data_IF_246047929317
#
_entry.id   IF_246047929317
#
_cell.length_a   1.000
_cell.length_b   1.000
_cell.length_c   1.000
_cell.angle_alpha   90.00
_cell.angle_beta   90.00
_cell.angle_gamma   90.00
#
_symmetry.space_group_name_H-M   'P 1'
#
loop_
_entity.id
_entity.type
_entity.pdbx_description
1 polymer ?
#
# COMPACT_ATOMS: atom_id res chain seq x y z
N UNK A 1 -0.27 -4.73 -5.27
CA UNK A 1 -0.97 -4.10 -4.22
C UNK A 1 -0.34 -4.56 -2.32
N UNK A 2 0.74 -5.44 -2.55
CA UNK A 2 1.01 -5.96 -1.33
C UNK A 2 2.39 -4.88 -1.64
N UNK A 3 3.22 -4.36 -2.10
CA UNK A 3 4.10 -3.54 -1.60
C UNK A 3 3.81 -1.95 -0.68
N UNK A 4 2.42 -1.89 -1.11
CA UNK A 4 2.26 -0.63 -0.04
C UNK A 4 1.63 -0.66 1.23
N UNK A 5 1.52 -1.83 1.37
CA UNK A 5 1.85 -2.37 2.82
C UNK A 5 2.43 -2.78 3.65
N UNK A 6 3.35 -3.52 3.14
CA UNK A 6 4.39 -3.47 3.69
C UNK A 6 5.29 -2.10 3.98
N UNK A 7 5.75 -1.35 3.09
CA UNK A 7 5.84 -0.36 3.31
C UNK A 7 5.48 0.68 4.17
N UNK A 8 3.97 0.82 4.21
CA UNK A 8 3.29 1.40 5.55
C UNK A 8 3.44 0.74 7.06
N UNK A 9 4.10 -0.68 7.11
CA UNK A 9 4.49 -1.33 8.37
C UNK A 9 6.11 -1.05 8.78
N UNK A 10 6.59 -0.98 7.75
CA UNK A 10 7.86 -0.76 7.55
C UNK A 10 8.20 0.77 8.22
N UNK A 11 7.31 1.87 7.69
CA UNK A 11 7.04 2.71 8.24
C UNK A 11 6.97 3.41 9.66
N UNK A 12 6.17 2.68 10.28
CA UNK A 12 5.51 2.25 11.51
C UNK A 12 7.06 1.56 12.15
N UNK A 13 8.08 0.74 11.71
CA UNK A 13 8.65 0.25 12.80
C UNK A 13 10.06 0.80 12.27
N UNK A 14 10.15 1.71 11.45
CA UNK A 14 11.38 2.75 11.17
C UNK A 14 12.37 3.08 12.30
N UNK A 15 11.45 3.81 13.15
CA UNK A 15 12.28 4.02 14.58
C UNK A 15 13.12 3.50 15.37
N UNK A 16 12.50 2.28 15.13
CA UNK A 16 12.36 0.92 16.10
C UNK A 16 13.63 -0.05 15.46
N UNK A 17 13.72 0.04 14.46
CA UNK A 17 14.90 -0.62 14.05
C UNK A 17 16.41 -1.02 14.14
N UNK A 18 16.60 0.05 15.18
CA UNK A 18 18.26 -0.20 15.82
C UNK A 18 18.19 -0.53 17.34
N UNK A 19 17.12 -0.92 17.78
CA UNK A 19 16.44 -1.35 19.04
C UNK A 19 16.84 -2.84 19.26
N UNK A 20 16.92 -3.31 20.43
CA UNK A 20 17.66 -4.85 20.48
C UNK A 20 16.59 -5.64 20.44
N UNK A 21 16.08 -6.52 19.89
CA UNK A 21 15.64 -7.95 19.56
C UNK A 21 14.75 -7.72 20.44
N UNK A 22 14.36 -8.38 21.44
CA UNK A 22 13.20 -8.62 22.81
C UNK A 22 12.61 -6.94 22.42
N UNK A 23 13.21 -5.70 22.86
CA UNK A 23 12.60 -4.35 22.69
C UNK A 23 11.93 -4.36 21.17
N UNK A 24 12.06 -4.50 20.30
CA UNK A 24 11.57 -4.53 19.03
C UNK A 24 10.42 -5.19 19.29
N UNK A 25 10.31 -6.84 19.48
CA UNK A 25 9.07 -7.68 19.51
C UNK A 25 8.10 -7.22 20.25
N UNK A 26 8.59 -6.92 21.60
CA UNK A 26 7.86 -5.81 22.21
C UNK A 26 6.79 -4.69 21.97
N UNK A 27 7.89 -3.90 21.19
CA UNK A 27 6.89 -2.80 20.97
C UNK A 27 6.08 -2.86 19.66
N UNK A 28 6.71 -4.04 18.72
CA UNK A 28 5.18 -4.79 17.54
C UNK A 28 4.71 -5.00 18.43
N UNK A 29 4.43 -5.77 19.24
CA UNK A 29 3.64 -6.72 19.94
C UNK A 29 1.96 -5.59 20.37
N UNK A 30 2.93 -4.40 21.02
CA UNK A 30 2.11 -3.25 21.63
C UNK A 30 1.58 -2.74 20.66
N UNK A 31 2.41 -2.31 19.51
CA UNK A 31 1.61 -1.77 18.35
C UNK A 31 0.29 -2.38 17.82
N UNK A 32 0.37 -3.79 17.77
CA UNK A 32 -0.59 -4.42 16.95
C UNK A 32 -1.83 -4.58 18.32
N UNK A 33 -1.27 -4.37 19.36
CA UNK A 33 -2.26 -4.24 20.36
C UNK A 33 -3.43 -3.16 20.33
N UNK A 34 -2.98 -1.60 20.31
CA UNK A 34 -2.96 -0.73 19.85
C UNK A 34 -4.03 -0.21 18.93
N UNK A 35 -3.12 -0.73 17.56
CA UNK A 35 -4.17 -0.87 16.63
C UNK A 35 -4.99 -1.64 16.08
N UNK A 36 -5.55 -2.60 16.71
CA UNK A 36 -6.66 -3.58 16.83
C UNK A 36 -7.34 -2.99 17.92
N UNK A 37 -7.04 -2.60 18.95
CA UNK A 37 -8.42 -1.94 20.06
C UNK A 37 -8.64 -0.68 19.11
N UNK A 38 -7.72 0.21 18.45
CA UNK A 38 -8.55 1.41 17.82
C UNK A 38 -9.31 0.95 16.89
N UNK A 39 -9.15 0.27 16.17
CA UNK A 39 -10.02 -0.31 15.29
C UNK A 39 -11.16 -1.01 15.55
N UNK A 40 -10.91 -2.42 16.29
CA UNK A 40 -12.39 -2.35 17.30
C UNK A 40 -13.55 -1.14 17.51
N UNK A 41 -12.80 -0.58 18.14
CA UNK A 41 -13.52 0.70 18.80
C UNK A 41 -14.21 1.55 17.68
N UNK A 42 -13.56 1.94 16.81
CA UNK A 42 -14.11 2.83 15.74
C UNK A 42 -15.41 1.70 14.76
N UNK A 43 -14.78 0.72 14.51
CA UNK A 43 -16.00 -0.33 14.06
C UNK A 43 -17.39 -0.33 14.84
N UNK A 44 -17.17 -0.58 15.93
CA UNK A 44 -18.20 -0.46 16.66
C UNK A 44 -19.11 0.72 16.75
N UNK A 45 -18.31 1.99 17.11
CA UNK A 45 -19.02 2.76 17.49
C UNK A 45 -19.84 3.63 15.98
N UNK A 46 -19.16 3.39 14.71
CA UNK A 46 -20.24 2.74 13.28
C UNK A 46 -21.03 2.03 13.04
N UNK A 47 -20.66 1.21 13.88
CA UNK A 47 -22.51 -0.08 13.48
C UNK A 47 -23.25 0.93 15.05
N UNK A 48 -23.09 1.42 16.15
CA UNK A 48 -24.06 1.97 17.06
C UNK A 48 -24.52 3.26 16.45
N UNK A 49 -23.79 3.57 15.39
CA UNK A 49 -24.51 4.74 14.71
C UNK A 49 -25.10 4.50 13.25
N UNK A 50 -25.78 3.12 13.26
CA UNK A 50 -26.71 2.59 12.29
C UNK A 50 -25.93 2.55 10.80
N UNK A 51 -24.45 2.44 10.53
CA UNK A 51 -24.25 2.28 9.68
C UNK A 51 -23.38 0.74 9.56
N UNK A 52 -23.74 0.11 8.16
CA UNK A 52 -24.01 -1.49 8.15
C UNK A 52 -22.68 -1.48 7.26
N UNK A 53 -22.12 -0.34 6.36
CA UNK A 53 -20.73 -0.82 5.15
C UNK A 53 -19.72 0.17 5.25
N UNK A 54 -18.48 -0.29 5.42
CA UNK A 54 -17.72 0.18 5.67
C UNK A 54 -17.58 1.82 5.26
N UNK A 55 -16.74 3.02 5.56
CA UNK A 55 -16.63 3.94 5.04
C UNK A 55 -15.96 4.23 3.58
N UNK A 56 -15.08 3.37 3.55
CA UNK A 56 -14.14 2.98 2.27
C UNK A 56 -14.97 2.22 1.11
N UNK A 57 -16.06 1.25 1.40
CA UNK A 57 -16.98 0.82 0.52
C UNK A 57 -17.79 1.88 -0.05
N UNK A 58 -18.28 2.78 0.97
CA UNK A 58 -19.43 3.79 0.97
C UNK A 58 -18.92 5.05 -0.20
N UNK A 59 -17.96 5.31 0.52
CA UNK A 59 -16.80 6.47 -0.49
C UNK A 59 -16.46 6.10 -1.88
N UNK A 60 -16.30 4.78 -2.35
CA UNK A 60 -15.81 3.93 -3.33
C UNK A 60 -17.34 4.13 -4.35
N UNK A 61 -18.38 3.46 -3.93
CA UNK A 61 -19.83 3.08 -4.24
C UNK A 61 -20.22 4.38 -4.63
N UNK A 62 -20.05 5.70 -3.46
CA UNK A 62 -20.90 6.99 -4.25
C UNK A 62 -20.06 7.43 -5.01
N UNK A 63 -18.86 7.46 -5.44
CA UNK A 63 -17.69 7.65 -6.54
C UNK A 63 -18.40 7.07 -7.37
N UNK A 64 -18.74 6.38 -7.84
CA UNK A 64 -19.10 5.44 -8.88
C UNK A 64 -20.63 5.09 -9.02
N UNK A 65 -21.29 5.77 -8.02
CA UNK A 65 -22.88 5.89 -8.63
C UNK A 65 -22.80 7.45 -9.31
N UNK A 66 -22.34 8.56 -8.87
CA UNK A 66 -21.78 9.47 -9.62
C UNK A 66 -21.60 9.46 -11.25
N UNK A 67 -21.36 8.62 -11.53
CA UNK A 67 -20.64 7.89 -12.87
C UNK A 67 -22.07 7.19 -13.68
N UNK A 68 -22.58 6.51 -12.79
CA UNK A 68 -23.95 5.07 -13.28
C UNK A 68 -24.98 6.12 -14.55
N UNK A 69 -25.13 7.07 -14.12
CA UNK A 69 -26.23 8.13 -15.42
C UNK A 69 -25.50 8.24 -16.91
N UNK A 70 -24.34 8.17 -16.78
CA UNK A 70 -23.85 8.11 -18.30
C UNK A 70 -23.86 6.76 -19.18
N UNK A 71 -24.00 5.83 -18.41
CA UNK A 71 -23.94 4.61 -19.27
C UNK A 71 -25.10 4.21 -20.08
N UNK A 72 -25.43 3.68 -20.88
CA UNK A 72 -26.37 3.84 -21.63
C UNK A 72 -26.72 2.11 -21.73
N UNK A 73 -27.36 1.31 -20.80
CA UNK A 73 -27.73 -0.55 -21.14
C UNK A 73 -28.55 -0.73 -21.74
N UNK A 74 -28.02 -1.66 -22.51
CA UNK A 74 -28.91 -2.13 -23.41
C UNK A 74 -29.18 -3.97 -23.42
N UNK A 75 -30.06 -4.63 -22.62
CA UNK A 75 -31.13 -5.81 -22.97
C UNK A 75 -31.00 -6.56 -23.80
N UNK A 76 -30.21 -7.31 -23.96
CA UNK A 76 -30.51 -9.12 -25.28
C UNK A 76 -31.51 -9.63 -24.72
N UNK A 77 -31.71 -10.17 -23.37
CA UNK A 77 -32.79 -10.95 -22.95
C UNK A 77 -33.47 -10.65 -21.61
N UNK A 78 -34.98 -10.66 -21.65
CA UNK A 78 -35.42 -10.31 -20.45
C UNK A 78 -34.81 -10.49 -19.06
N UNK A 79 -34.93 -12.61 -19.54
CA UNK A 79 -35.67 -13.22 -18.31
C UNK A 79 -34.18 -13.51 -17.19
N UNK A 80 -32.98 -13.61 -18.03
CA UNK A 80 -31.54 -13.82 -17.58
C UNK A 80 -30.24 -13.57 -18.41
N UNK A 81 -30.87 -12.61 -19.21
CA UNK A 81 -29.30 -12.50 -20.38
C UNK A 81 -28.34 -11.40 -19.73
N UNK A 82 -27.24 -11.66 -20.20
CA UNK A 82 -26.16 -10.41 -19.94
C UNK A 82 -26.53 -8.86 -20.50
N UNK A 83 -26.29 -8.25 -19.69
CA UNK A 83 -26.44 -7.10 -20.09
C UNK A 83 -25.05 -6.32 -20.92
N UNK A 84 -25.40 -5.61 -21.44
CA UNK A 84 -24.19 -4.83 -22.70
C UNK A 84 -24.47 -3.33 -22.15
N UNK A 85 -23.63 -2.99 -21.57
CA UNK A 85 -23.44 -1.37 -21.10
C UNK A 85 -22.39 -0.70 -21.55
N UNK A 86 -22.90 0.44 -22.35
CA UNK A 86 -22.11 1.76 -23.25
C UNK A 86 -21.36 2.29 -22.22
N UNK A 87 -19.91 2.83 -22.05
CA UNK A 87 -19.66 4.00 -21.61
C UNK A 87 -19.11 5.07 -22.69
N UNK A 88 -19.68 6.39 -22.17
CA UNK A 88 -19.51 7.80 -23.12
C UNK A 88 -17.86 7.27 -23.34
N UNK A 89 -17.60 7.92 -24.33
CA UNK A 89 -15.91 8.48 -24.78
C UNK A 89 -15.03 9.34 -24.04
N UNK A 90 -14.41 9.17 -23.08
CA UNK A 90 -13.47 9.55 -22.56
C UNK A 90 -12.26 10.76 -23.28
N UNK A 91 -12.35 12.10 -23.58
CA UNK A 91 -11.53 12.58 -24.04
C UNK A 91 -9.99 12.37 -23.98
N UNK A 92 -9.99 11.99 -22.77
CA UNK A 92 -8.67 12.42 -22.14
C UNK A 92 -7.92 10.64 -22.11
N UNK A 93 -8.69 9.57 -22.55
CA UNK A 93 -8.25 8.64 -22.62
C UNK A 93 -7.67 8.28 -24.09
N UNK A 94 -6.52 7.36 -23.69
CA UNK A 94 -5.86 7.19 -25.06
C UNK A 94 -6.99 5.90 -26.44
N UNK A 95 -7.66 5.66 -25.69
CA UNK A 95 -8.81 5.06 -26.04
C UNK A 95 -9.92 5.69 -26.57
N UNK A 96 -9.80 6.33 -27.56
CA UNK A 96 -11.13 7.11 -27.91
C UNK A 96 -12.38 6.46 -28.33
N UNK A 97 -12.64 4.68 -28.43
CA UNK A 97 -13.42 4.71 -28.48
C UNK A 97 -15.07 4.04 -27.71
N UNK A 98 -16.10 3.94 -27.58
CA UNK A 98 -17.21 3.60 -27.11
C UNK A 98 -17.01 1.98 -26.84
N UNK A 99 -16.97 2.13 -25.10
CA UNK A 99 -16.13 0.86 -24.27
C UNK A 99 -17.88 0.30 -24.33
N UNK A 100 -17.68 -1.22 -24.95
CA UNK A 100 -18.87 -2.11 -24.41
C UNK A 100 -18.37 -2.80 -23.49
N UNK A 101 -19.32 -2.84 -22.28
CA UNK A 101 -19.00 -4.51 -21.71
C UNK A 101 -20.29 -5.17 -21.56
N UNK A 102 -19.11 -6.03 -21.56
CA UNK A 102 -20.87 -7.29 -20.96
C UNK A 102 -20.71 -7.69 -19.64
N UNK A 103 -22.22 -7.68 -18.91
CA UNK A 103 -22.34 -7.58 -17.56
C UNK A 103 -23.47 -9.07 -17.13
N UNK A 104 -22.59 -9.67 -16.56
CA UNK A 104 -24.14 -10.52 -16.19
C UNK A 104 -23.89 -10.68 -14.57
N UNK A 105 -25.47 -10.35 -13.81
CA UNK A 105 -25.62 -9.80 -12.58
C UNK A 105 -25.78 -11.38 -11.94
N UNK A 106 -26.28 -12.09 -12.65
CA UNK A 106 -26.25 -13.90 -11.77
C UNK A 106 -24.76 -14.05 -11.36
N UNK A 107 -23.58 -13.87 -12.11
CA UNK A 107 -22.52 -14.56 -11.80
C UNK A 107 -21.87 -13.42 -11.22
N UNK A 108 -22.34 -12.34 -10.90
CA UNK A 108 -21.62 -10.91 -10.65
C UNK A 108 -20.72 -10.50 -11.07
N UNK A 109 -20.11 -10.55 -12.83
CA UNK A 109 -19.31 -10.63 -13.24
C UNK A 109 -19.55 -9.65 -14.25
N UNK A 110 -18.24 -8.86 -14.63
CA UNK A 110 -18.41 -8.01 -16.24
C UNK A 110 -17.08 -7.59 -16.57
N UNK A 111 -17.17 -7.78 -17.91
CA UNK A 111 -16.17 -7.96 -19.02
C UNK A 111 -14.72 -6.53 -18.50
N UNK A 112 -15.31 -6.03 -17.87
CA UNK A 112 -14.24 -4.89 -16.89
C UNK A 112 -13.28 -5.68 -15.83
N UNK A 113 -13.87 -6.54 -15.55
CA UNK A 113 -13.53 -7.30 -14.68
C UNK A 113 -13.43 -6.33 -13.29
N UNK A 114 -13.69 -5.18 -13.28
CA UNK A 114 -13.42 -4.13 -11.76
C UNK A 114 -14.64 -4.00 -10.80
N UNK A 115 -15.79 -5.41 -10.93
CA UNK A 115 -16.35 -5.73 -10.34
C UNK A 115 -16.16 -6.56 -9.05
N UNK A 116 -15.21 -7.87 -10.05
CA UNK A 116 -14.58 -9.03 -9.37
C UNK A 116 -13.32 -8.29 -8.69
N UNK A 117 -12.55 -7.72 -8.58
CA UNK A 117 -11.42 -7.19 -8.03
C UNK A 117 -11.86 -6.31 -7.24
N UNK A 118 -12.69 -5.45 -7.20
CA UNK A 118 -13.27 -4.55 -5.87
C UNK A 118 -14.30 -5.10 -4.99
N UNK A 119 -14.80 -6.21 -5.57
CA UNK A 119 -15.76 -6.89 -4.72
C UNK A 119 -16.88 -5.59 -4.55
N UNK A 120 -17.23 -4.76 -5.03
CA UNK A 120 -18.43 -3.30 -4.79
C UNK A 120 -18.57 -3.12 -6.55
N UNK A 121 -20.15 -2.92 -6.55
CA UNK A 121 -20.83 -2.40 -7.37
C UNK A 121 -20.11 -1.50 -8.32
N UNK A 122 -19.49 -1.49 -9.46
CA UNK A 122 -18.92 -0.79 -10.53
C UNK A 122 -19.96 0.28 -11.00
N UNK A 123 -19.60 1.36 -11.72
CA UNK A 123 -20.54 2.48 -12.59
C UNK A 123 -21.33 1.64 -13.19
N UNK A 124 -20.59 0.46 -14.05
CA UNK A 124 -21.64 -0.05 -14.75
C UNK A 124 -22.89 -0.66 -14.23
N UNK A 125 -22.34 -1.21 -13.18
CA UNK A 125 -23.53 -2.25 -12.39
C UNK A 125 -24.47 -1.68 -11.93
N UNK A 126 -24.46 -0.59 -10.92
CA UNK A 126 -25.03 0.63 -10.85
C UNK A 126 -25.58 0.89 -12.00
N UNK A 127 -25.76 1.09 -13.12
CA UNK A 127 -26.05 1.55 -14.31
C UNK A 127 -27.65 0.65 -14.43
N UNK A 128 -26.78 -0.62 -14.40
CA UNK A 128 -27.98 -2.19 -14.54
C UNK A 128 -28.83 -2.13 -13.56
N UNK A 129 -28.66 -2.04 -12.14
CA UNK A 129 -29.63 -1.90 -11.18
C UNK A 129 -30.37 -0.80 -11.37
N UNK A 130 -30.45 0.48 -11.60
CA UNK A 130 -31.00 1.19 -11.74
C UNK A 130 -32.08 1.07 -12.85
N UNK A 131 -31.52 0.77 -13.78
CA UNK A 131 -32.75 0.16 -15.49
C UNK A 131 -33.55 -0.51 -14.57
N UNK A 132 -33.42 -2.05 -14.05
CA UNK A 132 -33.98 -2.90 -13.33
C UNK A 132 -34.75 -2.46 -12.03
N UNK A 133 -34.68 -1.32 -11.48
CA UNK A 133 -35.12 -0.99 -10.73
C UNK A 133 -34.74 -1.68 -8.86
N UNK A 134 -33.76 -2.09 -9.15
CA UNK A 134 -33.60 -2.96 -7.71
C UNK A 134 -32.14 -1.97 -7.23
N UNK A 135 -31.67 -1.82 -6.55
CA UNK A 135 -30.60 -1.31 -5.14
C UNK A 135 -29.00 -1.75 -5.46
N UNK A 136 -28.44 -1.22 -6.17
CA UNK A 136 -27.24 -1.85 -5.97
C UNK A 136 -26.25 -1.88 -4.76
N UNK A 137 -26.97 -1.93 -3.64
CA UNK A 137 -26.03 -1.60 -2.77
C UNK A 137 -25.98 -3.55 -2.13
N UNK A 138 -26.86 -4.07 -2.51
CA UNK A 138 -27.01 -5.50 -1.85
C UNK A 138 -26.05 -6.47 -2.68
N UNK A 139 -25.55 -5.27 -3.78
CA UNK A 139 -24.00 -6.50 -4.49
C UNK A 139 -23.03 -5.84 -3.97
N UNK A 140 -22.47 -5.06 -2.90
CA UNK A 140 -21.47 -4.84 -2.19
C UNK A 140 -21.10 -5.95 -1.32
N UNK A 141 -20.08 -6.84 -1.29
CA UNK A 141 -19.57 -8.18 -0.65
C UNK A 141 -19.71 -7.65 0.52
N UNK A 142 -19.74 -9.02 1.42
CA UNK A 142 -20.07 -9.01 2.70
C UNK A 142 -18.62 -8.61 3.51
N UNK A 143 -17.32 -8.76 2.87
CA UNK A 143 -15.96 -8.25 3.59
C UNK A 143 -16.10 -6.89 3.69
N UNK A 144 -16.93 -5.91 3.23
CA UNK A 144 -16.88 -5.07 3.46
C UNK A 144 -18.28 -4.45 4.38
N UNK A 145 -18.92 -5.15 5.08
CA UNK A 145 -19.85 -4.82 6.33
C UNK A 145 -18.70 -4.43 7.36
N UNK A 146 -19.31 -4.23 8.06
CA UNK A 146 -18.55 -3.38 9.23
C UNK A 146 -18.87 -4.57 10.70
N UNK A 147 -20.02 -5.41 10.41
CA UNK A 147 -20.01 -7.10 11.22
C UNK A 147 -18.76 -7.37 10.85
N UNK A 148 -18.40 -7.80 9.70
CA UNK A 148 -17.36 -8.71 9.18
C UNK A 148 -16.26 -7.69 9.67
N UNK A 149 -15.91 -6.27 10.14
CA UNK A 149 -14.53 -5.71 10.35
C UNK A 149 -14.42 -6.02 11.69
N UNK A 150 -15.44 -5.81 12.71
CA UNK A 150 -15.56 -5.88 14.20
C UNK A 150 -15.04 -6.91 14.44
N UNK A 151 -15.84 -8.32 13.61
CA UNK A 151 -15.32 -9.73 14.09
C UNK A 151 -13.84 -10.35 13.95
N UNK A 152 -13.17 -9.18 13.00
CA UNK A 152 -11.72 -9.63 12.40
C UNK A 152 -10.82 -8.78 13.72
N UNK A 153 -11.51 -7.79 14.30
CA UNK A 153 -10.62 -7.23 15.26
C UNK A 153 -10.83 -7.16 16.99
N UNK A 154 -12.30 -8.29 16.78
CA UNK A 154 -12.42 -8.58 18.30
C UNK A 154 -11.56 -9.81 18.55
N UNK A 155 -10.83 -10.31 18.29
CA UNK A 155 -9.97 -11.59 18.61
C UNK A 155 -8.94 -10.39 19.63
N UNK A 156 -8.82 -10.85 20.96
CA UNK A 156 -8.25 -10.59 22.27
C UNK A 156 -6.49 -10.83 22.19
N UNK A 157 -5.25 -10.21 22.48
CA UNK A 157 -4.43 -10.17 22.67
C UNK A 157 -4.37 -10.51 24.31
N UNK A 158 -2.92 -11.52 24.87
CA UNK A 158 -2.90 -11.69 26.40
C UNK A 158 -1.61 -10.55 26.30
N UNK A 159 -1.52 -10.66 27.93
CA UNK A 159 -0.84 -9.18 28.17
C UNK A 159 0.65 -10.33 28.04
N UNK A 160 2.09 -9.57 27.84
CA UNK A 160 2.78 -10.14 27.90
C UNK A 160 3.41 -10.03 29.22
N UNK A 161 3.74 -11.41 29.81
CA UNK A 161 4.40 -11.27 31.19
C UNK A 161 5.60 -10.32 31.58
N UNK A 162 6.21 -9.60 32.86
CA UNK A 162 7.54 -9.72 32.74
C UNK A 162 8.18 -10.91 32.89
N UNK A 163 9.40 -10.74 32.21
CA UNK A 163 11.16 -11.28 31.96
C UNK A 163 11.00 -12.19 33.04
N UNK A 164 10.89 -11.83 34.27
CA UNK A 164 10.92 -12.18 35.77
C UNK A 164 10.05 -13.36 36.07
N UNK A 165 8.93 -13.42 35.21
CA UNK A 165 7.97 -14.48 35.41
C UNK A 165 8.12 -15.72 34.32
N UNK A 166 9.40 -15.53 34.05
CA UNK A 166 9.03 -16.61 32.36
C UNK A 166 9.85 -17.98 32.70
N UNK A 167 9.18 -18.76 32.31
CA UNK A 167 9.92 -20.17 32.45
C UNK A 167 11.52 -20.09 32.17
N UNK A 168 12.56 -20.70 32.63
CA UNK A 168 13.56 -20.96 32.29
C UNK A 168 13.53 -21.98 30.64
N UNK A 169 14.34 -21.19 29.65
CA UNK A 169 14.10 -22.12 28.29
C UNK A 169 14.32 -23.89 28.76
N UNK A 170 13.96 -24.57 27.74
CA UNK A 170 14.63 -25.59 28.17
C UNK A 170 15.84 -25.79 27.33
N UNK A 171 16.07 -24.86 26.12
CA UNK A 171 17.32 -25.17 24.91
C UNK A 171 18.27 -23.87 25.81
N UNK A 172 19.56 -24.28 25.69
CA UNK A 172 20.53 -23.25 25.81
C UNK A 172 20.72 -22.28 25.00
N UNK A 173 20.41 -20.64 26.15
CA UNK A 173 20.07 -19.39 25.85
C UNK A 173 21.49 -18.90 25.64
N UNK A 174 21.48 -18.05 23.84
CA UNK A 174 22.56 -17.92 23.32
C UNK A 174 22.98 -16.55 23.63
N UNK A 175 23.93 -16.39 24.15
CA UNK A 175 24.32 -14.68 24.26
C UNK A 175 24.95 -14.11 23.32
N UNK A 176 24.55 -13.06 22.88
CA UNK A 176 25.46 -12.37 21.46
C UNK A 176 26.71 -12.20 21.80
N UNK A 177 27.63 -12.57 21.28
CA UNK A 177 28.87 -12.45 21.37
C UNK A 177 29.31 -10.92 20.68
N UNK A 178 29.85 -10.00 21.98
CA UNK A 178 29.83 -8.77 21.62
C UNK A 178 31.63 -8.64 20.57
N UNK A 179 32.19 -9.23 20.51
CA UNK A 179 32.90 -9.15 19.39
C UNK A 179 32.84 -9.34 17.98
N UNK A 180 31.53 -9.95 17.80
CA UNK A 180 30.70 -9.93 16.52
C UNK A 180 29.83 -8.90 16.52
N UNK A 181 29.58 -7.96 17.62
CA UNK A 181 28.56 -6.72 17.36
C UNK A 181 29.39 -5.90 15.94
N UNK A 182 28.39 -6.05 14.90
CA UNK A 182 28.65 -4.70 13.80
C UNK A 182 28.69 -3.65 14.15
N UNK A 183 29.46 -2.51 13.97
CA UNK A 183 29.38 -1.08 14.59
C UNK A 183 28.28 -0.50 13.82
N UNK A 184 27.50 0.39 13.69
CA UNK A 184 26.65 1.31 13.61
C UNK A 184 26.88 2.00 12.23
N UNK A 185 26.03 1.83 11.62
CA UNK A 185 25.78 2.19 10.04
C UNK A 185 26.00 0.82 9.15
N UNK A 186 25.30 1.64 7.55
CA UNK A 186 25.12 -0.13 6.66
C UNK A 186 26.06 -0.29 6.34
N UNK A 187 26.07 -2.08 6.39
CA UNK A 187 27.54 -2.70 6.08
C UNK A 187 27.49 -2.53 4.30
N UNK A 188 28.91 -2.14 4.18
CA UNK A 188 29.23 -2.02 3.03
C UNK A 188 29.10 -3.55 2.28
N UNK A 189 28.19 -3.43 1.63
CA UNK A 189 27.76 -4.81 1.00
C UNK A 189 27.99 -4.26 -0.38
N UNK A 190 28.54 -4.99 -1.44
CA UNK A 190 28.57 -5.02 -3.08
C UNK A 190 27.70 -5.30 -3.51
N UNK A 191 26.47 -4.96 -3.98
CA UNK A 191 25.70 -4.84 -4.33
C UNK A 191 25.45 -6.71 -5.07
N UNK A 192 24.62 -7.43 -4.39
CA UNK A 192 24.73 -8.31 -5.81
C UNK A 192 23.91 -7.87 -7.22
N UNK A 193 25.23 -8.28 -7.65
CA UNK A 193 24.67 -8.18 -9.51
C UNK A 193 23.17 -9.14 -10.07
N UNK A 194 22.32 -8.76 -10.38
CA UNK A 194 21.14 -9.77 -11.06
C UNK A 194 21.59 -9.72 -12.38
N UNK A 195 20.77 -10.18 -13.00
CA UNK A 195 20.74 -10.95 -14.69
C UNK A 195 20.34 -9.79 -15.59
N UNK A 196 19.38 -9.07 -14.81
CA UNK A 196 19.46 -7.34 -15.09
C UNK A 196 20.87 -6.31 -15.40
N UNK A 197 21.65 -6.39 -14.08
CA UNK A 197 23.01 -5.72 -14.61
C UNK A 197 23.95 -5.65 -15.55
N UNK A 198 24.01 -7.16 -15.98
CA UNK A 198 25.13 -8.08 -17.10
C UNK A 198 25.03 -7.11 -18.63
N UNK A 199 23.82 -6.27 -18.60
CA UNK A 199 23.75 -5.30 -19.88
C UNK A 199 24.86 -4.10 -19.76
N UNK A 200 25.02 -3.45 -18.53
CA UNK A 200 25.70 -2.19 -18.11
C UNK A 200 27.13 -2.45 -18.66
N UNK A 201 27.79 -2.60 -19.50
CA UNK A 201 28.80 -2.07 -20.09
C UNK A 201 29.10 -0.79 -19.03
N UNK A 202 31.13 -1.15 -18.48
CA UNK A 202 31.50 0.14 -17.93
C UNK A 202 31.31 1.96 -18.20
N UNK A 203 29.96 2.32 -17.52
CA UNK A 203 30.21 3.67 -17.84
C UNK A 203 31.49 4.53 -16.98
N UNK A 204 32.09 5.17 -18.35
CA UNK A 204 33.44 5.81 -17.43
C UNK A 204 33.26 6.54 -16.09
N UNK A 205 34.23 6.32 -15.07
CA UNK A 205 34.14 6.80 -14.12
C UNK A 205 33.46 8.41 -13.95
N UNK A 206 32.59 8.69 -13.13
CA UNK A 206 32.40 10.51 -13.37
C UNK A 206 33.93 11.21 -12.85
N UNK A 207 34.61 11.80 -13.97
CA UNK A 207 35.48 12.84 -13.89
C UNK A 207 35.21 14.06 -13.24
N UNK A 208 35.99 14.68 -12.60
CA UNK A 208 36.10 15.74 -11.51
C UNK A 208 35.77 17.23 -12.62
N UNK A 209 34.72 17.83 -12.12
CA UNK A 209 34.44 18.84 -13.43
C UNK A 209 35.38 20.05 -13.12
N UNK A 210 35.86 19.92 -12.19
CA UNK A 210 36.77 21.45 -12.09
C UNK A 210 38.34 20.71 -12.60
N UNK A 211 39.28 19.59 -12.25
CA UNK A 211 40.33 19.05 -12.82
C UNK A 211 40.08 18.30 -13.77
N UNK A 212 39.10 17.65 -14.09
CA UNK A 212 38.82 16.38 -14.77
C UNK A 212 39.75 15.16 -14.47
N UNK A 213 39.81 14.58 -13.30
CA UNK A 213 40.79 13.82 -12.64
C UNK A 213 39.83 13.13 -11.99
N UNK A 214 39.93 11.59 -12.08
CA UNK A 214 39.37 10.72 -11.37
C UNK A 214 39.57 10.73 -9.83
N UNK A 215 38.27 9.99 -8.90
CA UNK A 215 38.51 9.52 -7.65
C UNK A 215 37.97 10.58 -6.52
N UNK A 216 37.44 11.57 -7.28
CA UNK A 216 37.06 12.81 -6.47
C UNK A 216 36.09 13.73 -7.04
N UNK A 217 34.93 14.27 -6.35
CA UNK A 217 33.66 15.01 -7.17
C UNK A 217 34.23 16.87 -6.79
N UNK A 218 33.48 17.69 -7.23
CA UNK A 218 33.59 19.44 -7.48
C UNK A 218 34.06 19.39 -5.72
N UNK A 219 33.55 18.79 -4.92
CA UNK A 219 33.29 19.37 -3.47
C UNK A 219 34.63 18.96 -2.64
N UNK A 220 35.19 17.87 -3.37
CA UNK A 220 36.15 17.58 -2.61
C UNK A 220 38.00 17.50 -3.60
N UNK A 221 37.65 18.38 -4.08
CA UNK A 221 38.60 18.53 -4.89
C UNK A 221 39.92 19.22 -4.43
N UNK A 222 41.48 18.79 -4.73
CA UNK A 222 42.12 19.48 -3.85
C UNK A 222 42.46 21.24 -4.82
N UNK A 223 42.13 21.03 -5.86
CA UNK A 223 42.73 22.20 -6.56
C UNK A 223 41.10 23.55 -6.47
N UNK A 224 40.48 23.26 -5.58
CA UNK A 224 39.39 23.82 -5.26
C UNK A 224 39.78 25.52 -4.17
N UNK A 225 41.03 24.83 -3.12
CA UNK A 225 41.76 25.47 -2.09
C UNK A 225 42.10 26.52 -2.61
N UNK A 226 42.83 26.58 -3.87
CA UNK A 226 43.47 27.62 -4.45
C UNK A 226 43.08 28.90 -5.23
N UNK A 227 41.60 29.14 -5.21
CA UNK A 227 40.92 29.93 -6.01
C UNK A 227 40.39 30.89 -4.66
N UNK A 228 40.49 31.02 -3.84
CA UNK A 228 39.96 31.66 -2.53
C UNK A 228 40.81 32.71 -1.53
N UNK A 229 41.97 32.93 -2.10
CA UNK A 229 43.06 34.05 -1.22
C UNK A 229 43.76 34.79 -1.96
N UNK A 230 42.53 35.55 -2.62
CA UNK A 230 42.91 37.06 -3.35
C UNK A 230 41.98 38.02 -3.24
N UNK A 231 42.02 38.85 -2.50
CA UNK A 231 41.03 40.08 -1.82
C UNK A 231 41.04 40.34 -0.93
N UNK A 232 41.48 41.36 -0.08
CA UNK A 232 42.23 42.80 -0.89
C UNK A 232 42.46 43.47 0.73
N UNK A 233 43.94 43.99 0.60
CA UNK A 233 44.15 44.69 1.47
C UNK A 233 44.62 46.36 0.85
N UNK A 234 43.47 47.20 0.38
CA UNK A 234 43.92 48.46 0.01
C UNK A 234 43.21 49.57 0.87
N UNK A 235 43.59 50.11 1.98
CA UNK A 235 44.20 51.58 1.88
C UNK A 235 42.67 52.24 2.78
#
# INVERSE_FOLDING_TARGET
MTTNLFESFNGILKSVRNLPIIVLVELTYYRCVAYFADRYTKACAEVTADEHITAYAKNKFNKWKKKAPKHSVIVFNHEDGPFEVRTPINPNSAYRGNHRHQLNMRASTCSCQKWQVYKIPYSQVIAVCKYQGISAMRYIDHCYYLEEQVACYAPRFRMVQDSVHWNEPDFPVLYPNVKLRREKGRPRTARLRNEMDEGVEHQPRPLCSLCRQEGHNKRTCPTRTVAGSTSGQTE
#
